data_IF_012412866145
#
_entry.id   IF_012412866145
#
_cell.length_a   1.000
_cell.length_b   1.000
_cell.length_c   1.000
_cell.angle_alpha   90.00
_cell.angle_beta   90.00
_cell.angle_gamma   90.00
#
_symmetry.space_group_name_H-M   'P 1'
#
loop_
_entity.id
_entity.type
_entity.pdbx_description
1 polymer ?
#
# COMPACT_ATOMS: atom_id res chain seq x y z
N UNK A 1 -13.71 3.43 6.95
CA UNK A 1 -15.36 3.84 7.51
C UNK A 1 -14.79 4.93 7.70
N UNK A 2 -15.47 6.34 8.33
CA UNK A 2 -15.51 7.18 8.99
C UNK A 2 -15.88 7.03 10.42
N UNK A 3 -15.63 7.13 11.04
CA UNK A 3 -15.98 7.65 12.88
C UNK A 3 -17.47 8.12 12.86
N UNK A 4 -18.26 8.12 11.40
CA UNK A 4 -19.41 8.68 11.80
C UNK A 4 -20.41 7.82 11.79
N UNK A 5 -20.17 6.39 11.00
CA UNK A 5 -20.92 5.31 11.67
C UNK A 5 -20.90 4.66 12.27
N UNK A 6 -21.65 4.66 12.59
CA UNK A 6 -22.46 3.61 14.15
C UNK A 6 -21.50 1.77 14.20
N UNK A 7 -20.27 1.83 14.14
CA UNK A 7 -19.26 0.64 14.35
C UNK A 7 -19.09 -0.28 15.02
N UNK A 8 -19.83 0.62 16.67
CA UNK A 8 -19.50 0.03 17.15
C UNK A 8 -20.79 -0.69 17.42
N UNK A 9 -21.82 -0.52 16.97
CA UNK A 9 -22.80 -1.53 16.42
C UNK A 9 -23.18 -2.51 15.85
N UNK A 10 -21.64 -2.60 15.34
CA UNK A 10 -21.58 -3.74 14.61
C UNK A 10 -21.83 -5.44 14.37
N UNK A 11 -22.45 -5.90 13.85
CA UNK A 11 -22.69 -7.72 13.92
C UNK A 11 -21.95 -8.48 13.30
N UNK A 12 -20.64 -8.96 14.15
CA UNK A 12 -20.37 -10.54 13.19
C UNK A 12 -21.33 -11.63 13.09
N UNK A 13 -21.34 -12.21 11.68
CA UNK A 13 -22.29 -12.79 11.25
C UNK A 13 -21.54 -13.91 10.38
N UNK A 14 -21.91 -15.26 10.69
CA UNK A 14 -20.74 -16.68 9.62
C UNK A 14 -21.94 -16.57 8.42
N UNK A 15 -21.59 -16.50 6.95
CA UNK A 15 -22.31 -17.05 6.35
C UNK A 15 -22.28 -18.78 5.63
N UNK A 16 -23.88 -18.94 4.87
CA UNK A 16 -23.76 -19.79 4.39
C UNK A 16 -22.93 -20.31 3.24
N UNK A 17 -22.98 -22.01 2.49
CA UNK A 17 -22.09 -21.85 1.68
C UNK A 17 -22.45 -21.19 0.21
N UNK A 18 -23.19 -20.81 -0.08
CA UNK A 18 -23.91 -19.85 -0.80
C UNK A 18 -23.28 -18.50 -0.49
N UNK A 19 -22.89 -17.54 0.71
CA UNK A 19 -22.13 -16.74 0.98
C UNK A 19 -23.43 -15.78 1.36
N UNK A 20 -25.12 -16.33 2.06
CA UNK A 20 -25.71 -15.56 2.52
C UNK A 20 -25.97 -15.41 4.31
N UNK A 21 -26.30 -14.53 4.39
CA UNK A 21 -26.80 -14.77 6.10
C UNK A 21 -28.02 -13.45 6.33
N UNK A 22 -28.61 -13.68 7.61
CA UNK A 22 -29.43 -13.04 7.97
C UNK A 22 -29.41 -12.54 9.47
N UNK A 23 -29.14 -11.47 9.54
CA UNK A 23 -29.04 -10.85 11.14
C UNK A 23 -29.66 -9.76 11.41
N UNK A 24 -30.33 -9.65 12.32
CA UNK A 24 -31.08 -7.69 13.62
C UNK A 24 -29.86 -7.17 13.54
N UNK A 25 -29.72 -5.86 12.63
CA UNK A 25 -28.84 -4.95 13.22
C UNK A 25 -29.72 -3.96 14.19
N UNK A 26 -28.81 -3.54 15.32
CA UNK A 26 -29.48 -2.41 15.79
C UNK A 26 -29.25 -1.28 14.86
N UNK A 27 -30.33 -0.19 14.91
CA UNK A 27 -30.24 1.52 14.25
C UNK A 27 -30.06 2.43 15.18
N UNK A 28 -28.99 3.31 15.08
CA UNK A 28 -29.23 4.28 16.18
C UNK A 28 -29.70 5.50 15.08
N UNK A 29 -30.31 6.30 15.55
CA UNK A 29 -30.28 7.78 14.86
C UNK A 29 -28.88 8.77 14.19
N UNK A 30 -29.20 8.92 13.13
CA UNK A 30 -27.87 9.46 12.37
C UNK A 30 -27.88 10.93 13.14
N UNK A 31 -26.29 11.07 13.52
CA UNK A 31 -26.55 12.88 14.35
C UNK A 31 -26.28 13.59 13.06
N UNK A 32 -26.23 13.29 11.88
CA UNK A 32 -26.47 14.52 10.84
C UNK A 32 -26.45 13.45 9.95
N UNK A 33 -27.73 14.35 8.67
CA UNK A 33 -28.08 13.94 7.43
C UNK A 33 -26.98 13.37 6.32
N UNK A 34 -27.08 12.43 6.12
CA UNK A 34 -26.10 10.95 5.53
C UNK A 34 -26.46 10.20 4.62
N UNK A 35 -25.91 9.51 3.65
CA UNK A 35 -26.77 8.76 2.67
C UNK A 35 -26.32 7.15 3.59
N UNK A 36 -27.02 6.40 4.07
CA UNK A 36 -26.98 5.42 5.77
C UNK A 36 -26.95 4.10 4.39
N UNK A 37 -25.75 3.75 4.92
CA UNK A 37 -25.36 2.49 4.26
C UNK A 37 -24.90 0.97 5.24
N UNK A 38 -25.25 -0.08 5.09
CA UNK A 38 -25.22 -1.22 5.53
C UNK A 38 -23.80 -1.70 5.03
N UNK A 39 -22.55 -1.41 6.08
CA UNK A 39 -21.22 -2.15 4.81
C UNK A 39 -20.82 -3.18 5.88
N UNK A 40 -20.58 -4.01 4.68
CA UNK A 40 -20.37 -5.71 5.31
C UNK A 40 -18.48 -5.84 4.68
N UNK A 41 -18.13 -6.54 5.29
CA UNK A 41 -16.98 -6.96 5.44
C UNK A 41 -16.42 -8.17 5.96
N UNK A 42 -15.31 -9.10 4.45
CA UNK A 42 -14.85 -10.41 5.37
C UNK A 42 -14.16 -10.24 6.08
N UNK A 43 -14.07 -10.66 7.17
CA UNK A 43 -12.64 -11.28 8.23
C UNK A 43 -12.00 -12.51 8.44
N UNK A 44 -12.68 -13.15 7.66
CA UNK A 44 -12.01 -14.38 7.61
C UNK A 44 -12.58 -15.19 5.85
N UNK A 45 -11.62 -15.73 5.19
CA UNK A 45 -11.85 -15.75 4.24
C UNK A 45 -11.42 -15.35 3.49
N UNK A 46 -11.55 -15.33 2.11
CA UNK A 46 -11.67 -14.47 0.61
C UNK A 46 -12.12 -12.99 1.20
N UNK A 47 -11.43 -12.45 0.77
CA UNK A 47 -11.97 -10.49 1.31
C UNK A 47 -12.96 -10.35 0.35
N UNK A 48 -14.16 -9.90 0.63
CA UNK A 48 -15.35 -9.23 -0.41
C UNK A 48 -15.61 -8.38 0.78
N UNK A 49 -16.08 -7.24 0.27
CA UNK A 49 -16.69 -5.82 0.55
C UNK A 49 -17.87 -6.01 -0.03
N UNK A 50 -19.11 -5.31 0.79
CA UNK A 50 -20.75 -5.07 0.56
C UNK A 50 -21.05 -4.34 0.52
N UNK A 51 -21.42 -2.72 0.10
CA UNK A 51 -22.41 -1.79 0.45
C UNK A 51 -24.32 -2.10 0.19
N UNK A 52 -25.00 -2.10 0.85
CA UNK A 52 -26.22 -1.98 0.91
C UNK A 52 -26.89 -0.27 1.32
N UNK A 53 -27.44 0.12 0.47
CA UNK A 53 -28.28 1.63 0.17
C UNK A 53 -29.21 0.74 1.80
N UNK A 54 -29.18 2.11 2.72
CA UNK A 54 -30.13 1.85 4.06
C UNK A 54 -30.94 3.24 4.43
N UNK A 55 -31.99 2.87 4.81
CA UNK A 55 -33.32 4.22 5.35
C UNK A 55 -33.21 4.34 6.70
N UNK A 56 -32.94 5.32 7.22
CA UNK A 56 -33.47 5.40 8.57
C UNK A 56 -34.83 5.82 8.61
N UNK A 57 -35.64 5.12 8.84
CA UNK A 57 -37.02 5.95 9.20
C UNK A 57 -37.18 7.31 10.09
N UNK A 58 -38.22 8.47 9.34
CA UNK A 58 -38.10 9.58 10.15
C UNK A 58 -36.69 10.43 10.45
N UNK A 59 -35.56 9.88 9.96
CA UNK A 59 -34.54 10.94 9.35
C UNK A 59 -33.79 11.42 8.05
N UNK A 60 -33.33 12.54 7.89
CA UNK A 60 -32.95 12.77 6.24
C UNK A 60 -31.90 12.11 5.49
N UNK A 61 -32.23 12.22 4.39
CA UNK A 61 -30.88 11.56 3.55
C UNK A 61 -30.32 12.72 3.35
N UNK A 62 -28.81 12.71 3.42
CA UNK A 62 -28.08 13.86 2.37
C UNK A 62 -26.81 12.93 1.49
N UNK A 63 -26.95 13.53 0.22
CA UNK A 63 -25.31 13.06 -0.36
C UNK A 63 -24.46 13.07 0.15
N UNK A 64 -23.41 12.10 -0.42
CA UNK A 64 -22.06 12.29 -0.04
C UNK A 64 -21.26 13.63 -0.07
N UNK A 65 -21.04 14.17 0.55
CA UNK A 65 -19.83 15.37 -0.01
C UNK A 65 -18.90 15.19 -0.71
N UNK A 66 -18.97 15.79 -2.33
CA UNK A 66 -17.85 15.61 -3.10
C UNK A 66 -16.57 15.17 -2.36
N UNK A 67 -15.93 13.69 -3.28
CA UNK A 67 -14.68 13.43 -2.47
C UNK A 67 -13.44 14.72 -2.72
N UNK A 68 -13.20 15.67 -2.50
CA UNK A 68 -12.39 16.57 -2.49
C UNK A 68 -11.08 16.33 -2.52
N UNK A 69 -10.81 14.98 -1.69
CA UNK A 69 -9.48 14.54 -1.13
C UNK A 69 -8.74 13.45 -2.27
N UNK A 70 -7.68 14.16 -2.97
CA UNK A 70 -7.06 12.76 -3.32
C UNK A 70 -6.76 11.79 -2.95
N UNK A 71 -5.95 10.75 -3.86
CA UNK A 71 -5.78 9.33 -3.34
C UNK A 71 -3.90 9.86 -2.59
N UNK A 72 -4.07 8.86 -1.60
CA UNK A 72 -2.49 9.19 -0.34
C UNK A 72 -2.02 8.05 -0.02
N UNK A 73 -0.78 7.60 -0.44
CA UNK A 73 -0.41 6.35 -0.37
C UNK A 73 1.35 6.87 0.94
N UNK A 74 0.68 5.65 2.03
CA UNK A 74 1.74 5.86 2.95
C UNK A 74 2.40 3.80 2.95
N UNK A 75 3.19 3.57 3.64
CA UNK A 75 4.16 2.22 3.65
C UNK A 75 3.41 1.97 4.99
N UNK A 76 2.68 0.62 5.07
CA UNK A 76 1.97 0.44 6.01
C UNK A 76 2.80 -1.40 6.84
N UNK A 77 3.71 -1.89 5.93
CA UNK A 77 4.78 -2.28 6.92
C UNK A 77 6.28 -2.68 5.92
N UNK A 78 7.12 -3.13 7.20
CA UNK A 78 7.76 -3.44 6.64
C UNK A 78 8.73 -3.53 5.07
N UNK A 79 9.36 -2.57 4.73
CA UNK A 79 10.50 -2.53 3.49
C UNK A 79 11.23 -3.67 3.45
N UNK A 80 11.79 -4.51 2.46
CA UNK A 80 12.92 -5.55 2.37
C UNK A 80 13.28 -5.36 1.43
N UNK A 81 14.91 -5.92 0.66
CA UNK A 81 15.62 -6.21 -0.29
C UNK A 81 15.10 -7.34 -0.24
N UNK A 82 14.49 -8.12 -1.71
CA UNK A 82 14.67 -9.64 -2.10
C UNK A 82 15.68 -9.79 -2.94
N UNK A 83 16.19 -10.96 -3.08
CA UNK A 83 16.88 -11.33 -4.36
C UNK A 83 18.69 -11.69 -4.00
N UNK A 84 18.92 -12.85 -4.61
CA UNK A 84 20.33 -13.36 -4.29
C UNK A 84 21.59 -12.79 -4.96
N UNK A 85 22.76 -12.83 -4.96
CA UNK A 85 23.94 -12.32 -5.68
C UNK A 85 24.05 -13.54 -6.48
N UNK A 86 24.37 -13.45 -7.92
CA UNK A 86 24.85 -14.56 -8.81
C UNK A 86 26.99 -14.62 -8.79
N UNK A 87 27.10 -15.69 -8.92
CA UNK A 87 28.41 -16.14 -9.60
C UNK A 87 28.99 -15.04 -10.32
N UNK A 88 28.06 -14.21 -11.72
CA UNK A 88 28.72 -13.05 -12.59
C UNK A 88 28.59 -11.84 -11.55
N UNK A 89 27.74 -11.74 -10.77
CA UNK A 89 27.99 -10.56 -9.34
C UNK A 89 28.99 -10.35 -9.08
N UNK A 90 29.93 -11.74 -8.65
CA UNK A 90 31.16 -11.93 -7.99
C UNK A 90 32.28 -11.42 -9.25
N UNK A 91 31.97 -11.47 -10.21
CA UNK A 91 33.33 -10.91 -11.53
C UNK A 91 32.57 -9.32 -11.83
N UNK A 92 32.03 -8.91 -10.58
CA UNK A 92 31.43 -7.05 -11.14
C UNK A 92 30.80 -7.05 -12.03
N UNK A 93 29.58 -8.29 -12.16
CA UNK A 93 28.22 -7.62 -13.13
C UNK A 93 27.10 -7.08 -12.48
N UNK A 94 26.23 -6.12 -12.80
CA UNK A 94 25.42 -5.15 -12.12
C UNK A 94 24.72 -6.10 -10.73
N UNK A 95 24.74 -6.17 -9.37
CA UNK A 95 23.98 -6.61 -8.77
C UNK A 95 22.28 -6.00 -8.62
N UNK A 96 21.18 -6.86 -8.54
CA UNK A 96 20.36 -6.33 -9.17
C UNK A 96 19.47 -7.07 -7.59
N UNK A 97 18.15 -6.30 -7.21
CA UNK A 97 17.12 -6.64 -6.14
C UNK A 97 16.02 -6.17 -6.47
N UNK A 98 14.79 -6.72 -5.96
CA UNK A 98 13.44 -6.53 -5.60
C UNK A 98 13.17 -5.50 -4.20
N UNK A 99 13.07 -4.35 -5.04
CA UNK A 99 12.03 -3.55 -3.19
C UNK A 99 11.14 -4.03 -3.19
N UNK A 100 10.58 -4.68 -1.86
CA UNK A 100 9.56 -5.08 -1.65
C UNK A 100 8.55 -4.46 -0.57
N UNK A 101 7.46 -3.95 -0.26
CA UNK A 101 6.76 -3.47 -0.07
C UNK A 101 5.37 -2.93 -0.12
N UNK A 102 4.26 -2.95 0.83
CA UNK A 102 2.99 -2.50 0.96
C UNK A 102 2.65 -1.50 1.38
N UNK A 103 1.91 -0.65 0.86
CA UNK A 103 1.19 0.37 0.64
C UNK A 103 0.04 0.27 0.84
N UNK A 104 -0.82 1.17 1.47
CA UNK A 104 -2.05 1.56 1.73
C UNK A 104 -2.47 2.83 1.23
N UNK A 105 -4.42 3.41 0.75
CA UNK A 105 -4.49 4.51 0.39
C UNK A 105 -5.36 4.85 1.34
N UNK A 106 -4.69 5.86 1.99
CA UNK A 106 -5.43 6.25 3.17
C UNK A 106 -6.23 8.20 2.61
N UNK A 107 -6.28 7.87 1.02
CA UNK A 107 -6.80 9.07 0.93
C UNK A 107 -8.75 8.34 0.51
N UNK A 108 -9.16 9.41 -0.05
CA UNK A 108 -10.59 9.12 -0.10
C UNK A 108 -10.59 8.88 -2.00
N UNK A 109 -9.94 8.93 -2.89
CA UNK A 109 -10.16 9.02 -4.43
C UNK A 109 -8.83 7.19 -4.38
N UNK A 110 -9.06 6.45 -5.29
CA UNK A 110 -8.00 5.54 -6.08
C UNK A 110 -6.85 6.10 -6.34
N UNK A 111 -5.79 5.37 -5.95
CA UNK A 111 -4.54 5.68 -6.76
C UNK A 111 -4.07 4.93 -8.04
N UNK A 112 -4.27 5.48 -9.23
CA UNK A 112 -3.87 4.30 -10.50
C UNK A 112 -2.32 4.53 -11.09
N UNK A 113 -1.76 3.87 -11.59
CA UNK A 113 -0.34 3.39 -11.90
C UNK A 113 0.65 4.50 -11.24
N UNK A 114 1.23 4.48 -9.71
CA UNK A 114 1.63 5.63 -8.75
C UNK A 114 3.00 5.25 -9.58
N UNK A 115 3.64 6.67 -9.82
CA UNK A 115 5.13 6.03 -9.88
C UNK A 115 5.83 6.77 -8.87
N UNK A 116 6.95 5.98 -8.29
CA UNK A 116 7.50 5.92 -6.91
C UNK A 116 8.75 6.12 -7.59
N UNK A 117 9.84 6.70 -6.76
CA UNK A 117 10.96 6.82 -7.37
C UNK A 117 11.79 6.19 -6.09
N UNK A 118 12.94 5.64 -7.06
CA UNK A 118 14.21 4.73 -5.94
C UNK A 118 15.59 5.86 -6.26
N UNK A 119 16.16 5.81 -4.67
CA UNK A 119 17.04 6.75 -5.10
C UNK A 119 18.21 5.77 -4.30
N UNK A 120 19.10 5.74 -4.96
CA UNK A 120 20.71 4.91 -4.77
C UNK A 120 21.29 5.48 -4.14
N UNK A 121 21.63 5.76 -2.64
CA UNK A 121 22.92 6.37 -2.10
C UNK A 121 24.40 5.77 -2.16
N UNK A 122 25.31 5.82 -2.00
CA UNK A 122 26.59 5.27 -1.28
C UNK A 122 27.42 6.32 -1.22
N UNK A 123 28.29 5.75 0.19
CA UNK A 123 28.72 6.59 1.34
C UNK A 123 28.08 7.48 1.49
N UNK A 124 28.91 8.99 1.47
CA UNK A 124 28.22 10.51 1.84
C UNK A 124 27.55 11.22 0.55
N UNK A 125 26.95 10.10 -0.25
CA UNK A 125 26.52 11.39 -1.62
C UNK A 125 25.53 11.19 -1.92
N UNK A 126 24.58 12.30 -2.38
CA UNK A 126 23.40 12.35 -2.31
C UNK A 126 22.48 11.41 -3.31
N UNK A 127 21.61 10.87 -2.98
CA UNK A 127 20.98 9.82 -3.77
C UNK A 127 20.66 10.39 -4.99
N UNK A 128 20.95 8.98 -5.88
CA UNK A 128 20.57 9.19 -7.30
C UNK A 128 19.01 8.43 -8.07
N UNK A 129 18.10 9.51 -8.00
CA UNK A 129 16.42 8.89 -8.18
C UNK A 129 16.11 8.76 -10.06
N UNK A 130 15.29 7.50 -9.74
CA UNK A 130 15.09 7.10 -11.18
C UNK A 130 13.74 7.06 -10.71
N UNK A 131 12.69 7.08 -11.62
CA UNK A 131 11.52 6.61 -11.48
C UNK A 131 10.74 5.29 -11.85
N UNK A 132 9.87 4.73 -11.41
CA UNK A 132 9.39 3.55 -11.31
C UNK A 132 8.28 3.65 -11.09
N UNK A 133 7.29 3.50 -12.53
CA UNK A 133 5.88 3.46 -12.15
C UNK A 133 5.33 2.03 -11.85
N UNK A 134 4.39 1.66 -11.25
CA UNK A 134 3.70 0.69 -11.05
C UNK A 134 2.44 0.59 -11.32
N UNK A 135 2.12 -0.61 -12.57
CA UNK A 135 0.90 -0.87 -13.06
C UNK A 135 -0.20 -1.54 -12.00
N UNK A 136 -0.81 -0.28 -11.94
CA UNK A 136 -2.10 -1.47 -10.49
C UNK A 136 -3.01 0.10 -10.25
N UNK A 137 -4.40 -0.29 -9.32
CA UNK A 137 -4.97 0.61 -8.58
C UNK A 137 -4.95 0.02 -7.37
N UNK A 138 -4.88 0.87 -6.59
CA UNK A 138 -4.86 1.31 -4.94
C UNK A 138 -6.41 2.15 -4.66
N UNK A 139 -7.55 0.86 -4.61
CA UNK A 139 -8.84 2.13 -3.77
C UNK A 139 -8.54 2.61 -2.57
N UNK A 140 -9.54 3.06 -2.22
CA UNK A 140 -9.65 3.70 -1.30
C UNK A 140 -9.32 2.77 0.10
N UNK A 141 -8.51 3.31 0.99
CA UNK A 141 -8.50 1.88 2.05
C UNK A 141 -7.84 0.96 1.99
N UNK A 142 -7.89 0.26 0.56
CA UNK A 142 -7.25 -1.35 0.51
C UNK A 142 -5.20 -1.34 0.22
N UNK A 143 -4.82 -1.66 0.54
CA UNK A 143 -3.20 -2.22 0.53
C UNK A 143 -3.02 -3.30 -0.55
N UNK A 144 -2.06 -2.62 -1.27
CA UNK A 144 -1.45 -3.60 -2.22
C UNK A 144 0.46 -3.90 -1.81
N UNK A 145 0.86 -4.88 -1.89
CA UNK A 145 2.31 -5.41 -2.09
C UNK A 145 3.17 -4.93 -3.59
N UNK A 146 3.87 -4.16 -3.54
CA UNK A 146 4.70 -3.35 -4.73
C UNK A 146 5.92 -4.11 -4.45
N UNK A 147 6.47 -4.41 -5.97
CA UNK A 147 7.82 -4.85 -6.17
C UNK A 147 8.68 -4.40 -7.10
N UNK A 148 9.39 -3.72 -7.05
CA UNK A 148 10.32 -3.04 -7.68
C UNK A 148 11.64 -3.07 -7.97
N UNK A 149 11.82 -3.14 -9.28
CA UNK A 149 13.39 -3.73 -9.44
C UNK A 149 14.47 -2.31 -9.03
N UNK A 150 15.27 -3.13 -8.80
CA UNK A 150 16.41 -1.73 -8.58
C UNK A 150 17.66 -3.22 -8.54
N UNK A 151 18.77 -1.97 -9.16
CA UNK A 151 20.04 -2.54 -9.95
C UNK A 151 21.28 -1.41 -9.63
N UNK A 152 22.23 -2.01 -9.19
CA UNK A 152 23.60 -0.99 -9.11
C UNK A 152 24.65 -1.11 -10.38
N UNK A 153 24.98 -0.03 -10.45
CA UNK A 153 26.09 -0.21 -11.69
C UNK A 153 27.39 -1.55 -11.58
N UNK A 154 27.43 -2.00 -12.51
CA UNK A 154 28.79 -2.63 -12.96
C UNK A 154 29.98 -2.76 -11.46
N UNK A 155 30.38 -3.26 -10.99
CA UNK A 155 31.64 -3.00 -10.21
C UNK A 155 30.90 -2.41 -8.77
N UNK A 156 29.52 -2.42 -8.45
CA UNK A 156 29.25 -1.64 -7.17
C UNK A 156 29.17 -2.97 -6.22
N UNK A 157 29.88 -2.14 -4.83
CA UNK A 157 30.90 -3.26 -4.14
C UNK A 157 30.58 -1.79 -2.06
N UNK A 158 30.79 -2.41 -1.61
CA UNK A 158 30.21 -1.65 -0.34
C UNK A 158 28.64 -1.45 0.49
N UNK A 159 28.63 -0.53 1.02
CA UNK A 159 27.32 -0.30 1.84
C UNK A 159 26.31 0.59 0.83
N UNK A 160 25.30 0.29 0.14
CA UNK A 160 24.62 1.05 -0.78
C UNK A 160 22.84 1.41 0.80
N UNK A 161 22.39 2.73 0.59
CA UNK A 161 21.20 3.28 1.12
C UNK A 161 20.30 2.78 -0.42
N UNK A 162 19.12 2.65 -0.24
CA UNK A 162 17.95 2.48 -1.57
C UNK A 162 16.83 3.28 -0.50
N UNK A 163 16.29 4.34 -1.32
CA UNK A 163 15.36 5.13 -0.63
C UNK A 163 13.96 4.49 -1.86
N UNK A 164 12.59 4.66 -1.13
CA UNK A 164 11.84 4.87 -1.76
C UNK A 164 11.22 5.94 -1.68
N UNK A 165 10.85 6.70 -2.34
CA UNK A 165 9.87 8.39 -2.87
C UNK A 165 8.62 8.33 -3.13
N UNK A 166 7.65 8.66 -2.78
CA UNK A 166 5.97 8.78 -3.54
C UNK A 166 5.87 10.45 -3.12
N UNK A 167 5.80 11.13 -4.41
CA UNK A 167 5.71 12.51 -4.62
C UNK A 167 6.77 13.07 -3.84
N UNK A 168 6.31 14.08 -2.77
CA UNK A 168 8.06 14.91 -2.01
C UNK A 168 8.49 13.53 -0.54
N UNK A 169 7.59 12.91 -0.39
CA UNK A 169 7.86 12.00 0.84
C UNK A 169 8.35 10.75 0.43
N UNK A 170 9.88 11.24 1.41
CA UNK A 170 10.89 9.32 1.86
C UNK A 170 9.35 8.35 2.33
N UNK A 171 9.42 7.63 1.63
CA UNK A 171 8.58 6.60 2.47
C UNK A 171 9.10 5.67 3.17
N UNK A 172 10.31 5.12 2.62
CA UNK A 172 11.51 3.94 3.12
C UNK A 172 12.72 3.66 2.94
N UNK A 173 13.41 3.59 3.41
CA UNK A 173 15.26 3.29 3.45
C UNK A 173 15.64 1.80 3.76
N UNK A 174 16.26 1.25 2.85
CA UNK A 174 16.97 -0.24 3.04
C UNK A 174 18.39 0.14 2.87
N UNK A 175 18.72 -0.44 4.12
CA UNK A 175 20.87 -0.82 3.66
C UNK A 175 20.79 -2.53 2.96
N UNK A 176 22.06 -1.66 1.95
CA UNK A 176 22.16 -3.16 1.23
C UNK A 176 24.19 -3.06 1.01
N UNK A 177 24.40 -4.39 2.03
CA UNK A 177 25.48 -4.32 1.45
C UNK A 177 25.79 -5.32 0.70
N UNK A 178 27.18 -4.73 -0.61
CA UNK A 178 27.28 -5.56 -1.84
C UNK A 178 28.67 -6.02 -1.69
N UNK A 179 28.83 -7.87 -1.82
CA UNK A 179 29.97 -8.25 -1.88
C UNK A 179 31.14 -7.49 -2.78
N UNK A 180 32.46 -7.31 -2.39
CA UNK A 180 33.72 -6.77 -3.53
C UNK A 180 33.77 -8.00 -4.89
N UNK A 181 34.00 -7.79 -5.84
CA UNK A 181 33.67 -8.52 -6.95
C UNK A 181 35.57 -9.28 -6.89
N UNK A 182 35.68 -9.88 -7.34
CA UNK A 182 37.14 -10.96 -7.77
C UNK A 182 38.02 -9.36 -8.21
N UNK A 183 38.86 -9.94 -8.23
CA UNK A 183 40.12 -9.36 -9.05
C UNK A 183 40.35 -7.85 -8.28
N UNK A 184 39.65 -7.42 -7.20
CA UNK A 184 39.63 -5.99 -7.14
C UNK A 184 40.53 -6.35 -5.39
N UNK A 185 41.79 -5.79 -5.88
CA UNK A 185 42.49 -5.71 -4.42
C UNK A 185 43.10 -4.14 -4.68
N UNK A 186 43.08 -3.91 -3.35
CA UNK A 186 43.87 -2.07 -2.67
C UNK A 186 45.42 -2.37 -3.04
#
# INVERSE_FOLDING_TARGET
>A
GTNSCANADGRAVTTDKKGAFSKKLPVTEPPKPCPCVVHVATVTGEQALADAVFTVAGHPTADLPEQTGGGKLAVLATTRLEGDSSVLTWFGAPPARRLVFTVGNLGSAPVKDPVFEIGTAHGVYAPQWEERQWRGTVAPGAKAQIKLPVELSAGAHGDYQISLRYGEKVLAEQPWGVGRPWGVTL
#
